data_IF_694866886099
#
_entry.id   IF_694866886099
#
_cell.length_a   1.000
_cell.length_b   1.000
_cell.length_c   1.000
_cell.angle_alpha   90.00
_cell.angle_beta   90.00
_cell.angle_gamma   90.00
#
_symmetry.space_group_name_H-M   'P 1'
#
loop_
_entity.id
_entity.type
_entity.pdbx_description
1 polymer ?
#
# COMPACT_ATOMS: atom_id res chain seq x y z
N UNK A 1 -17.12 -74.14 18.95
CA UNK A 1 -17.15 -72.91 19.92
C UNK A 1 -15.63 -72.04 19.09
N UNK A 2 -15.29 -71.60 18.17
CA UNK A 2 -14.33 -71.07 17.64
C UNK A 2 -14.60 -69.35 17.52
N UNK A 3 -13.95 -68.29 18.25
CA UNK A 3 -13.67 -67.10 18.28
C UNK A 3 -13.15 -66.38 17.59
N UNK A 4 -13.27 -65.72 16.26
CA UNK A 4 -12.74 -64.80 15.20
C UNK A 4 -12.71 -63.34 15.76
N UNK A 5 -11.53 -62.84 16.22
CA UNK A 5 -10.86 -61.66 16.92
C UNK A 5 -10.42 -60.70 15.65
N UNK A 6 -11.17 -60.09 15.11
CA UNK A 6 -10.82 -58.88 14.10
C UNK A 6 -9.72 -57.81 14.53
N UNK A 7 -8.48 -57.38 14.30
CA UNK A 7 -7.76 -56.65 14.92
C UNK A 7 -8.47 -55.21 14.22
N UNK A 8 -8.82 -54.28 14.34
CA UNK A 8 -8.67 -53.22 13.69
C UNK A 8 -7.33 -51.87 13.62
N UNK A 9 -6.64 -52.22 12.77
CA UNK A 9 -5.63 -51.61 12.54
C UNK A 9 -5.85 -49.93 12.50
N UNK A 10 -5.63 -49.39 13.30
CA UNK A 10 -6.03 -48.12 13.40
C UNK A 10 -4.45 -47.35 12.38
N UNK A 11 -5.08 -46.73 11.21
CA UNK A 11 -3.67 -45.84 10.65
C UNK A 11 -4.19 -44.44 11.01
N UNK A 12 -2.72 -43.76 12.02
CA UNK A 12 -2.61 -42.50 11.87
C UNK A 12 -2.06 -41.93 10.70
N UNK A 13 -2.83 -41.48 10.04
CA UNK A 13 -2.84 -40.42 8.71
C UNK A 13 -2.30 -38.49 9.48
N UNK A 14 -1.67 -38.55 9.68
CA UNK A 14 -0.44 -37.54 9.90
C UNK A 14 -0.57 -36.28 8.57
N UNK A 15 -1.77 -35.54 8.83
CA UNK A 15 -1.92 -34.42 7.28
C UNK A 15 -0.50 -34.01 7.80
N UNK A 16 0.47 -33.44 6.88
CA UNK A 16 1.08 -32.42 6.78
C UNK A 16 1.02 -30.79 6.52
N UNK A 17 0.11 -30.12 7.43
CA UNK A 17 -0.79 -28.78 6.69
C UNK A 17 0.58 -28.15 6.29
N UNK A 18 1.20 -27.91 5.46
CA UNK A 18 2.22 -27.14 4.49
C UNK A 18 1.62 -25.79 4.55
N UNK A 19 2.40 -25.48 5.80
CA UNK A 19 2.29 -24.06 6.24
C UNK A 19 2.62 -23.13 4.93
N UNK A 20 2.17 -22.11 3.98
CA UNK A 20 2.76 -21.53 2.92
C UNK A 20 3.42 -20.43 4.11
N UNK A 21 4.34 -20.14 3.53
CA UNK A 21 5.25 -18.54 4.42
C UNK A 21 4.39 -17.78 3.35
N UNK A 22 4.37 -16.80 4.88
CA UNK A 22 3.81 -15.37 4.14
C UNK A 22 4.23 -14.65 3.79
N UNK A 23 5.74 -14.32 3.30
CA UNK A 23 6.01 -13.76 2.59
C UNK A 23 7.64 -14.29 1.78
N UNK A 24 6.99 -15.06 0.61
CA UNK A 24 7.84 -15.60 -0.44
C UNK A 24 8.74 -14.88 -1.33
N UNK A 25 7.73 -13.44 -1.43
CA UNK A 25 8.23 -12.73 -2.43
C UNK A 25 9.31 -12.09 -1.85
N UNK A 26 9.12 -12.06 -0.39
CA UNK A 26 10.12 -11.05 0.25
C UNK A 26 11.41 -11.92 0.29
N UNK A 27 11.39 -13.06 0.78
CA UNK A 27 12.53 -14.19 1.41
C UNK A 27 13.16 -15.14 0.25
N UNK A 28 12.27 -15.23 -0.75
CA UNK A 28 12.89 -16.25 -2.03
C UNK A 28 13.55 -15.87 -2.78
N UNK A 29 13.78 -16.52 -3.67
CA UNK A 29 14.96 -16.14 -4.80
C UNK A 29 14.18 -14.91 -5.43
N UNK A 30 14.79 -13.66 -5.74
CA UNK A 30 14.26 -12.38 -6.68
C UNK A 30 13.89 -13.49 -7.89
N UNK A 31 13.11 -12.81 -8.89
CA UNK A 31 12.89 -13.35 -9.76
C UNK A 31 13.60 -12.46 -11.02
N UNK A 32 14.12 -13.63 -12.03
CA UNK A 32 15.18 -12.91 -12.88
C UNK A 32 14.53 -11.75 -13.93
N UNK A 33 16.00 -10.98 -14.31
CA UNK A 33 15.29 -9.61 -14.75
C UNK A 33 14.82 -9.56 -16.09
N UNK A 34 14.50 -11.06 -16.88
CA UNK A 34 13.50 -11.43 -17.82
C UNK A 34 11.98 -11.08 -17.33
N UNK A 35 12.20 -11.91 -16.01
CA UNK A 35 10.46 -11.93 -15.33
C UNK A 35 10.01 -10.25 -15.18
N UNK A 36 10.76 -9.85 -14.30
CA UNK A 36 10.78 -8.63 -14.13
C UNK A 36 10.25 -7.05 -14.96
N UNK A 37 10.87 -7.60 -16.01
CA UNK A 37 10.68 -7.13 -17.74
C UNK A 37 9.11 -7.57 -17.59
N UNK A 38 8.88 -8.67 -17.84
CA UNK A 38 7.68 -9.22 -18.80
C UNK A 38 6.68 -8.30 -17.93
N UNK A 39 6.79 -8.47 -16.18
CA UNK A 39 5.59 -8.22 -15.52
C UNK A 39 5.24 -6.02 -15.88
N UNK A 40 6.27 -5.83 -16.09
CA UNK A 40 6.40 -4.52 -16.29
C UNK A 40 5.59 -4.31 -17.69
N UNK A 41 6.29 -4.70 -18.68
CA UNK A 41 5.51 -4.80 -19.98
C UNK A 41 4.10 -5.28 -19.80
N UNK A 42 3.19 -6.20 -19.39
CA UNK A 42 1.90 -6.78 -19.00
C UNK A 42 1.51 -5.74 -18.51
N UNK A 43 1.77 -4.99 -17.47
CA UNK A 43 1.46 -3.63 -16.90
C UNK A 43 1.21 -2.49 -17.89
N UNK A 44 1.93 -2.41 -18.15
CA UNK A 44 2.12 -1.58 -19.65
C UNK A 44 1.13 -1.73 -20.56
N UNK A 45 1.11 -2.91 -21.01
CA UNK A 45 0.15 -2.77 -22.18
C UNK A 45 -1.25 -3.05 -21.50
N UNK A 46 -1.42 -3.71 -20.27
CA UNK A 46 -3.06 -3.39 -19.41
C UNK A 46 -3.45 -1.73 -19.27
N UNK A 47 -2.42 -1.19 -18.55
CA UNK A 47 -2.00 0.31 -18.74
C UNK A 47 -2.66 1.20 -20.12
N UNK A 48 -2.28 1.25 -20.98
CA UNK A 48 -2.03 1.19 -22.41
C UNK A 48 -3.70 0.99 -23.16
N UNK A 49 -4.10 -0.11 -22.73
CA UNK A 49 -5.72 -0.64 -23.27
C UNK A 49 -6.32 -0.21 -22.40
N UNK A 50 -6.47 -0.14 -21.25
CA UNK A 50 -7.22 0.65 -19.86
C UNK A 50 -7.89 1.75 -20.31
N UNK A 51 -6.40 2.57 -19.74
CA UNK A 51 -6.56 4.57 -19.74
C UNK A 51 -6.92 5.27 -21.13
N UNK A 52 -7.35 4.52 -22.48
CA UNK A 52 -7.83 5.19 -23.59
C UNK A 52 -9.34 5.99 -23.01
N UNK A 53 -9.96 5.56 -22.12
CA UNK A 53 -11.17 6.58 -21.79
C UNK A 53 -11.00 7.61 -20.89
N UNK A 54 -9.64 7.54 -19.90
CA UNK A 54 -9.28 8.25 -18.77
C UNK A 54 -8.67 9.35 -19.78
N UNK A 55 -7.27 8.81 -20.64
CA UNK A 55 -6.54 10.09 -21.56
C UNK A 55 -7.55 11.49 -21.78
N UNK A 56 -9.03 10.77 -22.76
CA UNK A 56 -9.69 11.89 -23.55
C UNK A 56 -10.35 12.72 -22.40
N UNK A 57 -10.70 12.09 -21.30
CA UNK A 57 -10.90 13.07 -19.56
C UNK A 57 -10.03 14.16 -19.40
N UNK A 58 -8.06 13.15 -19.61
CA UNK A 58 -7.57 14.14 -18.55
C UNK A 58 -7.13 15.65 -19.42
N UNK A 59 -7.18 16.48 -18.57
CA UNK A 59 -6.57 17.55 -18.89
C UNK A 59 -5.32 17.93 -18.72
N UNK A 60 -4.57 19.23 -19.35
CA UNK A 60 -3.09 19.41 -19.24
C UNK A 60 -2.94 19.60 -17.66
N UNK A 61 -2.86 20.28 -16.91
CA UNK A 61 -2.66 20.21 -15.42
C UNK A 61 -2.74 19.14 -14.68
N UNK A 62 -3.87 18.34 -14.65
CA UNK A 62 -3.98 16.59 -14.67
C UNK A 62 -2.82 15.78 -14.91
N UNK A 63 -2.46 15.74 -16.24
CA UNK A 63 -1.61 14.97 -17.02
C UNK A 63 -0.24 15.26 -16.46
N UNK A 64 0.19 17.03 -16.46
CA UNK A 64 1.30 17.13 -16.05
C UNK A 64 1.49 17.05 -14.42
N UNK A 65 0.13 17.07 -13.53
CA UNK A 65 0.46 16.78 -11.98
C UNK A 65 0.95 15.30 -11.98
N UNK A 66 -0.19 14.09 -12.56
CA UNK A 66 0.58 12.82 -12.37
C UNK A 66 2.00 12.33 -12.96
N UNK A 67 2.35 13.28 -14.48
CA UNK A 67 3.78 13.02 -14.79
C UNK A 67 5.09 13.60 -13.48
N UNK A 68 4.66 14.55 -13.31
CA UNK A 68 5.61 15.14 -12.15
C UNK A 68 5.45 14.40 -10.71
N UNK A 69 4.98 13.88 -10.57
CA UNK A 69 4.54 13.17 -9.27
C UNK A 69 5.69 11.92 -9.54
N UNK A 70 5.07 11.41 -10.65
CA UNK A 70 6.15 9.86 -11.18
C UNK A 70 7.97 10.42 -11.57
N UNK A 71 7.96 11.69 -10.88
CA UNK A 71 9.12 12.10 -11.69
C UNK A 71 10.20 12.62 -10.37
N UNK A 72 9.52 13.54 -9.87
CA UNK A 72 10.38 14.49 -8.45
C UNK A 72 9.28 15.03 -7.62
N UNK A 73 8.12 14.71 -7.46
CA UNK A 73 7.15 15.87 -6.34
C UNK A 73 6.55 15.30 -5.28
N UNK A 74 6.77 13.88 -5.40
CA UNK A 74 6.57 12.47 -4.59
C UNK A 74 6.75 12.86 -3.23
N UNK A 75 7.61 13.26 -2.94
CA UNK A 75 8.05 13.47 -1.61
C UNK A 75 7.50 14.17 -0.98
N UNK A 76 7.27 15.82 -1.45
CA UNK A 76 6.95 16.72 -1.14
C UNK A 76 5.40 16.81 -1.34
N UNK A 77 4.88 16.55 -2.36
CA UNK A 77 3.42 15.80 -2.34
C UNK A 77 2.64 15.64 -1.10
N UNK A 78 3.87 14.37 -0.67
CA UNK A 78 2.99 13.37 0.39
C UNK A 78 3.06 14.11 1.47
N UNK A 79 3.91 14.29 1.70
CA UNK A 79 4.78 15.49 2.59
C UNK A 79 3.30 16.15 3.03
N UNK A 80 3.39 17.12 2.21
CA UNK A 80 2.40 18.11 2.04
C UNK A 80 1.05 17.98 2.81
N UNK A 81 0.44 16.58 2.32
CA UNK A 81 -0.83 16.15 2.22
C UNK A 81 -0.27 15.53 3.64
N UNK A 82 0.63 15.12 4.18
CA UNK A 82 0.51 13.76 5.64
C UNK A 82 0.26 15.29 6.51
N UNK A 83 0.80 16.62 6.46
CA UNK A 83 0.85 17.85 7.32
C UNK A 83 -0.85 18.36 7.19
N UNK A 84 -1.24 17.90 6.47
CA UNK A 84 -2.93 18.28 6.39
C UNK A 84 -3.16 19.39 5.62
N UNK A 85 -2.45 19.38 4.61
CA UNK A 85 -2.47 20.55 3.45
C UNK A 85 -2.27 22.05 4.28
N UNK A 86 -1.69 22.48 4.79
CA UNK A 86 -1.67 23.89 5.13
C UNK A 86 -1.05 24.91 4.33
N UNK A 87 -1.95 25.81 4.70
CA UNK A 87 -2.12 27.25 3.43
C UNK A 87 -0.17 27.95 3.78
N UNK A 88 0.39 27.86 4.72
CA UNK A 88 1.31 27.79 4.62
C UNK A 88 2.70 26.95 5.04
N UNK A 89 2.64 26.15 3.69
CA UNK A 89 3.46 25.17 3.69
C UNK A 89 4.88 25.73 3.42
N UNK A 90 5.85 25.92 4.06
CA UNK A 90 7.21 26.56 3.48
C UNK A 90 7.28 27.89 3.08
N UNK A 91 5.92 28.17 2.30
CA UNK A 91 5.41 29.31 2.27
C UNK A 91 4.27 29.55 1.08
N UNK A 92 3.30 30.44 1.70
CA UNK A 92 1.66 30.51 1.12
C UNK A 92 1.75 30.22 -0.40
N UNK A 93 2.56 31.13 -1.23
CA UNK A 93 2.58 30.84 -2.62
C UNK A 93 3.16 29.22 -2.55
N UNK A 94 4.22 28.40 -2.30
CA UNK A 94 3.65 27.12 -1.91
C UNK A 94 3.03 26.01 -2.08
N UNK A 95 2.73 26.56 -0.58
CA UNK A 95 0.90 25.91 -0.14
C UNK A 95 0.30 25.74 -1.29
N UNK A 96 -0.07 27.16 -1.89
CA UNK A 96 -1.09 27.07 -2.70
C UNK A 96 -1.00 26.42 -4.04
N UNK A 97 -0.05 26.49 -4.51
CA UNK A 97 1.00 25.64 -5.73
C UNK A 97 0.73 23.84 -5.82
N UNK A 98 1.63 22.89 -3.84
CA UNK A 98 1.03 22.41 -3.99
C UNK A 98 -0.37 21.74 -3.82
N UNK A 99 -1.44 22.47 -3.39
CA UNK A 99 -2.95 22.46 -3.21
C UNK A 99 -3.44 22.27 -4.60
N UNK A 100 -3.33 23.13 -5.28
CA UNK A 100 -3.47 22.77 -6.92
C UNK A 100 -2.41 21.56 -7.42
N UNK A 101 -1.63 20.56 -7.32
CA UNK A 101 -1.25 19.99 -7.26
C UNK A 101 -2.10 18.57 -6.95
N UNK A 102 -2.17 18.81 -5.46
CA UNK A 102 -2.86 17.62 -4.81
C UNK A 102 -4.42 17.80 -5.51
N UNK A 103 -5.32 18.32 -5.82
CA UNK A 103 -6.18 18.65 -6.24
C UNK A 103 -6.36 18.26 -8.09
N UNK A 104 -5.24 18.60 -8.85
CA UNK A 104 -5.48 17.55 -10.00
C UNK A 104 -4.84 16.32 -10.17
N UNK A 105 -4.00 15.85 -9.14
CA UNK A 105 -4.14 14.20 -8.53
C UNK A 105 -4.77 13.82 -7.98
N UNK A 106 -5.70 14.18 -7.17
CA UNK A 106 -7.21 13.70 -6.93
C UNK A 106 -7.86 13.11 -8.05
N UNK A 107 -7.86 14.42 -8.95
CA UNK A 107 -8.89 14.33 -10.54
C UNK A 107 -8.20 13.81 -10.92
N UNK A 108 -6.76 13.04 -11.19
CA UNK A 108 -6.69 12.17 -12.58
C UNK A 108 -6.73 10.90 -11.61
N UNK A 109 -6.35 10.42 -10.99
CA UNK A 109 -6.64 9.70 -9.79
C UNK A 109 -8.48 8.88 -10.19
N UNK A 110 -9.21 9.68 -9.99
CA UNK A 110 -10.73 9.32 -10.25
C UNK A 110 -11.23 9.19 -11.90
N UNK A 111 -9.75 9.38 -12.85
CA UNK A 111 -10.56 9.47 -13.62
C UNK A 111 -9.51 7.68 -14.74
N UNK A 112 -8.44 7.73 -13.91
CA UNK A 112 -7.98 6.41 -14.13
C UNK A 112 -8.37 5.36 -13.82
N UNK A 113 -8.65 3.70 -14.89
CA UNK A 113 -9.01 2.49 -14.30
C UNK A 113 -8.43 2.46 -12.87
N UNK A 114 -9.32 1.22 -12.34
CA UNK A 114 -9.41 1.05 -11.07
C UNK A 114 -8.11 -0.46 -11.13
N UNK A 115 -7.40 -0.65 -10.61
CA UNK A 115 -6.47 -1.83 -10.90
C UNK A 115 -6.82 -2.70 -9.39
N UNK A 116 -6.53 -4.15 -9.43
CA UNK A 116 -7.04 -4.82 -8.18
C UNK A 116 -6.05 -5.67 -8.24
N UNK A 117 -5.67 -6.26 -6.85
CA UNK A 117 -4.21 -7.43 -6.89
C UNK A 117 -3.46 -6.47 -5.87
N UNK A 118 -2.30 -7.46 -5.59
CA UNK A 118 -1.00 -7.67 -4.93
C UNK A 118 -0.31 -6.70 -5.63
N UNK A 119 0.44 -5.65 -4.73
CA UNK A 119 1.49 -4.88 -4.60
C UNK A 119 2.09 -4.76 -3.95
N UNK A 120 3.36 -4.05 -3.62
CA UNK A 120 4.81 -4.13 -2.84
C UNK A 120 5.45 -2.67 -2.72
N UNK A 121 5.79 -2.39 -1.70
CA UNK A 121 6.58 -1.42 -1.31
C UNK A 121 7.25 -1.55 -0.29
N UNK A 122 8.69 -0.72 -0.66
CA UNK A 122 9.82 -0.44 0.54
C UNK A 122 9.62 0.85 1.16
N UNK A 123 9.90 1.13 2.56
CA UNK A 123 9.73 2.36 2.94
C UNK A 123 10.20 2.26 4.49
N UNK A 124 10.89 3.06 5.20
CA UNK A 124 10.24 3.10 6.47
C UNK A 124 9.23 2.58 6.94
N UNK A 125 9.31 2.51 8.33
CA UNK A 125 8.29 2.43 9.62
C UNK A 125 9.27 3.18 10.63
N UNK A 126 8.35 4.09 11.70
CA UNK A 126 8.48 4.36 12.60
C UNK A 126 8.85 3.33 13.55
N UNK A 127 9.87 3.25 14.41
CA UNK A 127 10.07 2.27 15.51
C UNK A 127 8.57 2.41 16.62
N UNK A 128 8.25 3.23 17.06
CA UNK A 128 7.59 3.52 17.88
C UNK A 128 5.72 3.48 17.33
N UNK A 129 5.81 2.89 16.19
CA UNK A 129 4.43 2.31 14.94
C UNK A 129 4.87 0.72 15.12
N UNK A 130 5.87 0.67 14.80
CA UNK A 130 6.39 -1.45 14.40
C UNK A 130 6.16 -2.02 15.50
N UNK A 131 6.44 -1.22 17.07
CA UNK A 131 6.72 -1.53 18.55
C UNK A 131 4.92 -2.22 18.85
N UNK A 132 3.89 -1.10 18.76
CA UNK A 132 2.72 -1.53 19.05
C UNK A 132 1.34 -1.91 17.64
N UNK A 133 2.04 -2.16 16.73
CA UNK A 133 1.41 -2.52 15.48
C UNK A 133 1.01 -3.99 15.52
N UNK A 134 -0.16 -4.51 15.83
CA UNK A 134 -0.76 -5.58 15.73
C UNK A 134 -1.32 -6.53 14.62
N UNK A 135 -1.31 -7.58 14.12
CA UNK A 135 -2.13 -8.36 13.29
C UNK A 135 -4.00 -7.79 13.54
N UNK A 136 -4.68 -7.09 12.71
CA UNK A 136 -5.98 -6.93 12.66
C UNK A 136 -5.94 -5.19 12.87
N UNK A 137 -4.64 -4.47 13.23
CA UNK A 137 -5.19 -3.33 13.37
C UNK A 137 -4.93 -2.58 12.22
N UNK A 138 -5.56 -1.24 12.11
CA UNK A 138 -5.70 -0.58 10.57
C UNK A 138 -4.61 0.55 10.39
N UNK A 139 -3.75 0.67 9.31
CA UNK A 139 -2.76 1.70 9.10
C UNK A 139 -4.06 2.77 7.90
N UNK A 140 -3.89 3.64 8.14
CA UNK A 140 -4.44 5.08 7.93
C UNK A 140 -3.70 5.56 6.82
N UNK A 141 -3.10 5.78 5.41
CA UNK A 141 -2.30 6.59 5.12
C UNK A 141 -3.26 7.84 3.83
N UNK A 142 -2.75 9.06 4.80
CA UNK A 142 -3.53 10.20 3.99
C UNK A 142 -2.86 10.36 3.05
N UNK A 143 -2.15 10.72 2.84
CA UNK A 143 -1.38 11.17 0.99
C UNK A 143 -1.29 9.62 0.53
N UNK A 144 -0.83 10.01 -1.32
CA UNK A 144 -0.87 8.67 -2.01
C UNK A 144 0.22 7.79 -2.00
N UNK A 145 0.13 6.54 -2.11
CA UNK A 145 1.17 5.40 -1.52
C UNK A 145 1.42 5.12 -2.90
N UNK A 146 2.96 5.10 -3.02
CA UNK A 146 3.29 4.39 -4.25
C UNK A 146 3.61 3.58 -3.67
N UNK A 147 3.26 2.41 -5.11
CA UNK A 147 3.69 0.67 -4.99
C UNK A 147 3.80 0.08 -6.31
N UNK A 148 4.58 -1.09 -5.82
CA UNK A 148 5.07 -1.52 -7.23
C UNK A 148 4.10 -3.27 -7.62
N UNK A 149 4.20 -3.60 -8.85
CA UNK A 149 4.20 -4.71 -9.10
C UNK A 149 4.83 -5.82 -8.90
N UNK A 150 6.15 -5.05 -8.75
CA UNK A 150 7.61 -5.83 -8.87
C UNK A 150 8.14 -5.40 -7.08
N UNK A 151 8.03 -7.16 -6.70
CA UNK A 151 8.64 -7.13 -5.31
C UNK A 151 10.24 -6.78 -5.03
N UNK A 152 11.33 -6.96 -6.39
CA UNK A 152 12.20 -6.13 -6.32
C UNK A 152 12.47 -4.85 -6.40
N UNK A 153 11.08 -4.14 -6.71
CA UNK A 153 11.48 -2.28 -6.55
C UNK A 153 11.18 -2.07 -5.29
N UNK A 154 9.89 -2.83 -4.28
CA UNK A 154 9.73 -2.59 -3.55
C UNK A 154 10.82 -2.52 -2.46
N UNK A 155 11.68 -3.52 -2.77
CA UNK A 155 13.21 -4.32 -1.58
C UNK A 155 14.01 -2.98 -1.98
N UNK A 156 14.33 -2.24 -3.23
CA UNK A 156 14.93 -1.25 -3.33
C UNK A 156 14.73 0.16 -2.63
N UNK A 157 13.91 0.25 -2.63
CA UNK A 157 13.01 1.27 -1.37
C UNK A 157 13.12 0.92 0.19
N UNK A 158 12.82 -0.16 0.59
CA UNK A 158 13.01 -0.14 1.94
C UNK A 158 14.83 0.00 2.54
N UNK A 159 14.35 0.96 3.63
CA UNK A 159 15.71 1.37 3.65
C UNK A 159 14.66 1.88 5.77
N UNK A 160 15.81 1.57 6.39
CA UNK A 160 15.96 2.07 7.44
C UNK A 160 16.61 3.28 8.36
N UNK A 161 17.62 3.85 6.97
CA UNK A 161 17.94 5.45 7.79
C UNK A 161 18.02 6.58 7.09
N UNK A 162 16.77 7.06 6.73
CA UNK A 162 15.96 8.44 6.46
C UNK A 162 16.17 8.94 7.52
N UNK A 163 15.53 8.30 8.78
CA UNK A 163 14.95 8.75 9.62
C UNK A 163 15.72 8.27 11.62
N UNK A 164 15.94 9.43 12.55
CA UNK A 164 16.06 8.39 13.44
C UNK A 164 14.96 7.91 14.12
N UNK A 165 15.17 6.70 14.60
CA UNK A 165 13.88 5.82 15.16
C UNK A 165 12.90 5.09 13.97
N UNK A 166 13.54 4.70 13.07
CA UNK A 166 12.96 3.99 12.02
C UNK A 166 13.35 2.69 11.57
N UNK A 167 12.76 1.68 11.01
CA UNK A 167 13.22 0.41 10.51
C UNK A 167 13.09 -0.08 9.50
N UNK A 168 13.39 -0.18 8.75
CA UNK A 168 13.26 -0.43 7.07
C UNK A 168 11.92 -2.02 7.10
N UNK A 169 10.85 -1.79 6.36
CA UNK A 169 9.91 -2.58 5.85
C UNK A 169 9.40 -2.67 4.71
N UNK A 170 9.02 -3.69 4.13
CA UNK A 170 8.69 -4.56 3.21
C UNK A 170 7.03 -5.03 3.46
N UNK A 171 5.95 -4.35 2.41
CA UNK A 171 5.04 -3.91 2.90
C UNK A 171 4.07 -4.87 1.56
N UNK A 172 3.27 -6.16 1.59
CA UNK A 172 2.64 -6.88 0.39
C UNK A 172 0.72 -6.43 0.74
N UNK A 173 0.38 -6.02 -0.27
CA UNK A 173 -0.76 -5.09 -0.21
C UNK A 173 -1.41 -5.50 -1.36
N UNK A 174 -2.89 -5.79 -0.68
CA UNK A 174 -3.71 -6.33 -1.14
C UNK A 174 -5.03 -5.09 -1.59
N UNK A 175 -4.91 -4.57 -2.81
CA UNK A 175 -5.69 -3.36 -3.54
C UNK A 175 -6.65 -4.15 -4.14
N UNK A 176 -7.98 -3.43 -3.90
CA UNK A 176 -9.42 -3.69 -4.23
C UNK A 176 -10.12 -2.68 -4.84
N UNK A 177 -10.04 -1.21 -4.45
CA UNK A 177 -10.46 -0.17 -5.30
C UNK A 177 -9.55 1.32 -5.20
N UNK A 178 -8.22 1.31 -4.31
CA UNK A 178 -7.87 2.36 -4.34
C UNK A 178 -6.40 2.72 -5.50
N UNK A 179 -6.02 1.41 -5.91
CA UNK A 179 -4.63 1.50 -7.02
C UNK A 179 -5.18 1.77 -8.18
N UNK A 180 -4.62 2.53 -8.82
CA UNK A 180 -4.27 2.54 -10.48
C UNK A 180 -2.51 2.45 -10.86
N UNK A 181 -2.89 1.63 -11.98
CA UNK A 181 -1.30 2.51 -12.73
C UNK A 181 -1.15 3.23 -13.05
N UNK A 182 -0.19 3.51 -12.93
CA UNK A 182 0.26 4.87 -13.54
C UNK A 182 1.99 5.31 -14.13
N UNK A 183 2.21 3.78 -14.53
CA UNK A 183 3.60 3.29 -14.77
C UNK A 183 3.25 3.95 -16.32
N UNK A 184 2.52 4.13 -17.52
CA UNK A 184 2.48 5.07 -18.89
C UNK A 184 2.68 6.78 -18.33
N UNK A 185 2.37 6.86 -17.17
CA UNK A 185 2.73 8.58 -17.27
C UNK A 185 3.85 9.26 -16.38
N UNK A 186 4.65 8.18 -16.25
CA UNK A 186 6.02 8.34 -14.90
C UNK A 186 7.35 8.07 -16.31
N UNK A 187 8.10 8.40 -15.64
CA UNK A 187 9.72 8.63 -16.41
C UNK A 187 10.32 7.10 -16.00
N UNK A 188 9.58 6.03 -15.57
CA UNK A 188 10.42 5.01 -14.71
C UNK A 188 9.48 3.65 -14.95
N UNK A 189 8.79 3.20 -16.54
CA UNK A 189 8.10 2.66 -16.53
C UNK A 189 8.27 1.16 -16.15
N UNK A 190 9.45 0.88 -15.77
CA UNK A 190 10.33 -0.30 -15.59
C UNK A 190 9.99 -0.88 -14.10
N UNK A 191 9.25 0.43 -12.96
CA UNK A 191 8.77 0.24 -11.84
C UNK A 191 7.67 -0.29 -11.49
N UNK A 192 6.94 -0.84 -12.72
CA UNK A 192 5.65 -0.98 -12.41
C UNK A 192 4.62 -0.29 -11.77
N UNK A 193 4.53 0.94 -11.77
CA UNK A 193 3.76 1.46 -10.23
C UNK A 193 2.27 1.51 -10.62
N UNK A 194 1.80 1.21 -9.17
CA UNK A 194 0.37 1.15 -8.60
C UNK A 194 0.34 2.30 -7.82
N UNK A 195 0.07 3.40 -7.90
CA UNK A 195 -0.48 4.17 -7.11
C UNK A 195 -1.60 4.53 -6.49
N UNK A 196 -1.72 4.13 -4.86
CA UNK A 196 -2.83 3.99 -4.11
C UNK A 196 -3.64 5.51 -3.75
N UNK A 197 -5.03 6.10 -3.58
CA UNK A 197 -5.63 7.13 -3.84
C UNK A 197 -4.93 7.25 -2.20
N UNK A 198 -5.25 8.39 -2.03
CA UNK A 198 -5.41 9.22 -0.38
C UNK A 198 -6.22 8.93 0.25
N UNK A 199 -6.52 8.93 1.69
CA UNK A 199 -7.03 8.59 2.71
C UNK A 199 -7.59 6.87 2.45
N UNK A 200 -6.86 6.16 2.30
CA UNK A 200 -6.84 4.82 2.33
C UNK A 200 -6.67 3.83 3.67
N UNK A 201 -7.60 2.94 3.64
CA UNK A 201 -7.12 2.14 4.79
C UNK A 201 -6.63 0.86 4.57
N UNK A 202 -5.51 0.36 5.14
CA UNK A 202 -5.16 -1.61 5.17
C UNK A 202 -5.15 -1.96 6.97
N UNK A 203 -6.20 -2.84 6.98
CA UNK A 203 -5.92 -3.83 7.38
C UNK A 203 -4.54 -4.56 7.72
N UNK A 204 -4.26 -4.96 8.49
CA UNK A 204 -2.79 -5.45 8.83
C UNK A 204 -3.20 -7.35 9.09
N UNK A 205 -2.65 -7.84 8.33
CA UNK A 205 -2.91 -9.36 7.89
C UNK A 205 -1.93 -10.42 8.49
N UNK A 206 -0.89 -10.17 8.41
CA UNK A 206 0.73 -10.56 9.32
C UNK A 206 1.42 -9.69 9.74
N UNK A 207 2.14 -9.99 10.74
CA UNK A 207 3.66 -9.25 10.49
C UNK A 207 5.05 -10.00 11.10
N UNK A 208 6.25 -9.60 10.10
CA UNK A 208 7.63 -10.69 10.62
C UNK A 208 8.16 -9.35 11.09
N UNK A 209 8.59 -9.76 12.36
CA UNK A 209 9.99 -8.67 13.07
C UNK A 209 10.75 -9.21 12.39
N UNK A 210 11.79 -8.81 12.06
CA UNK A 210 13.35 -9.38 12.02
C UNK A 210 14.30 -8.79 12.59
N UNK A 211 14.67 -7.78 11.83
CA UNK A 211 15.82 -6.64 12.54
C UNK A 211 15.23 -5.43 12.27
N UNK A 212 15.75 -4.17 12.78
CA UNK A 212 16.06 -2.87 12.03
C UNK A 212 15.97 -2.31 10.55
N UNK A 213 16.77 -3.03 10.11
CA UNK A 213 16.88 -3.39 8.52
C UNK A 213 16.23 -4.25 7.36
N UNK A 214 15.30 -4.91 8.10
CA UNK A 214 14.31 -5.95 7.83
C UNK A 214 13.10 -6.18 8.49
N UNK A 215 11.73 -5.81 8.10
CA UNK A 215 10.75 -6.47 8.39
C UNK A 215 9.13 -6.14 7.28
N UNK A 216 8.71 -7.53 7.75
CA UNK A 216 7.58 -7.83 6.90
C UNK A 216 6.38 -7.40 7.16
N UNK A 217 5.53 -7.14 6.47
CA UNK A 217 4.12 -6.30 7.09
C UNK A 217 3.31 -7.16 5.97
N UNK A 218 2.13 -7.94 5.94
CA UNK A 218 1.08 -8.01 4.84
C UNK A 218 -0.19 -7.07 5.37
N UNK A 219 -0.55 -6.45 4.49
CA UNK A 219 -2.18 -5.83 4.77
C UNK A 219 -2.92 -5.63 3.50
N UNK A 220 -4.46 -5.56 3.49
CA UNK A 220 -5.17 -5.66 2.59
C UNK A 220 -6.15 -4.15 2.59
N UNK A 221 -6.57 -3.99 1.49
CA UNK A 221 -7.95 -2.90 1.73
C UNK A 221 -8.71 -2.72 2.40
N UNK A 222 -9.48 -1.77 3.21
CA UNK A 222 -10.48 -2.05 3.44
C UNK A 222 -11.33 -0.04 3.81
N UNK A 223 -12.64 -0.27 2.93
CA UNK A 223 -13.76 0.82 2.84
C UNK A 223 -14.39 1.23 3.83
N UNK A 224 -14.32 0.18 5.16
CA UNK A 224 -14.97 0.60 6.03
C UNK A 224 -14.57 0.38 6.94
N UNK A 225 -13.13 1.13 8.01
CA UNK A 225 -12.73 0.96 9.09
C UNK A 225 -13.48 0.62 10.68
N UNK A 226 -14.57 1.21 10.82
CA UNK A 226 -15.54 1.61 11.83
C UNK A 226 -16.47 0.38 11.57
N UNK A 227 -16.81 -0.52 10.64
CA UNK A 227 -16.94 -2.04 11.17
C UNK A 227 -15.66 -3.01 11.81
N UNK A 228 -14.47 -2.88 11.90
CA UNK A 228 -13.67 -3.73 12.31
C UNK A 228 -13.92 -3.16 14.29
N UNK A 229 -14.09 -1.74 13.73
CA UNK A 229 -13.32 -1.13 15.31
C UNK A 229 -14.57 -1.97 16.19
N UNK A 230 -15.66 -2.13 15.41
CA UNK A 230 -17.54 -2.77 16.27
C UNK A 230 -17.36 -4.15 16.76
N UNK A 231 -16.63 -4.54 15.78
CA UNK A 231 -16.58 -6.02 15.88
C UNK A 231 -15.32 -6.71 16.79
N UNK A 232 -14.30 -6.01 16.93
CA UNK A 232 -13.03 -6.49 17.37
C UNK A 232 -12.60 -5.00 18.27
N UNK A 233 -13.12 -5.08 19.65
CA UNK A 233 -12.69 -3.42 20.56
C UNK A 233 -10.93 -3.39 20.77
N UNK A 234 -10.31 -4.35 20.43
CA UNK A 234 -8.26 -4.13 20.58
C UNK A 234 -8.12 -3.57 19.51
N UNK A 235 -9.03 -3.51 18.65
CA UNK A 235 -7.83 -2.88 17.07
C UNK A 235 -8.19 -1.37 17.31
N UNK A 236 -6.61 -1.25 16.47
CA UNK A 236 -6.56 0.06 16.70
C UNK A 236 -6.32 1.15 15.47
N UNK A 237 -6.69 1.84 14.91
CA UNK A 237 -6.35 2.73 13.61
C UNK A 237 -5.14 3.45 13.97
N UNK A 238 -4.12 3.18 12.94
CA UNK A 238 -2.76 4.40 13.52
C UNK A 238 -2.60 4.67 11.71
N UNK A 239 -2.48 6.19 12.36
CA UNK A 239 -1.77 6.94 10.78
C UNK A 239 -0.21 6.13 10.50
N UNK A 240 -0.50 5.84 9.06
CA UNK A 240 0.36 5.05 8.71
C UNK A 240 2.02 5.44 8.94
N UNK A 241 1.99 6.79 8.70
CA UNK A 241 3.32 8.20 8.53
C UNK A 241 3.68 8.60 9.89
N UNK A 242 2.51 9.03 10.59
CA UNK A 242 3.39 9.99 12.11
C UNK A 242 3.31 8.51 13.32
N UNK A 243 2.76 7.78 12.88
CA UNK A 243 2.51 6.27 13.88
C UNK A 243 1.55 6.42 14.95
N UNK A 244 0.85 7.67 15.46
CA UNK A 244 -0.46 8.08 16.56
C UNK A 244 -1.33 7.38 15.85
N UNK A 245 -2.37 7.05 17.22
CA UNK A 245 -3.48 6.58 16.74
C UNK A 245 -4.70 7.49 16.71
N UNK A 246 -5.11 7.23 15.51
CA UNK A 246 -6.16 8.22 14.80
C UNK A 246 -7.71 7.67 15.22
N UNK A 247 -8.90 8.59 15.28
CA UNK A 247 -10.01 8.14 15.40
C UNK A 247 -11.01 8.16 13.66
N UNK A 248 -11.93 7.42 13.91
CA UNK A 248 -12.19 7.12 12.12
C UNK A 248 -13.00 8.56 12.32
N UNK A 249 -13.14 9.21 10.99
CA UNK A 249 -13.51 9.94 10.53
C UNK A 249 -15.38 9.84 10.74
N UNK A 250 -16.14 10.15 11.77
CA UNK A 250 -17.06 10.02 11.88
C UNK A 250 -17.87 11.18 10.43
N UNK A 251 -18.99 10.83 9.76
CA UNK A 251 -19.37 11.36 8.70
C UNK A 251 -20.78 12.59 9.52
N UNK A 252 -20.59 12.77 10.97
CA UNK A 252 -21.58 13.18 11.68
C UNK A 252 -21.43 14.08 12.00
N UNK A 253 -20.09 14.96 11.75
CA UNK A 253 -19.87 16.51 12.66
C UNK A 253 -20.20 17.13 10.98
N UNK A 254 -20.69 16.77 10.01
CA UNK A 254 -21.61 17.73 9.31
C UNK A 254 -22.91 18.58 9.56
N UNK A 255 -23.88 18.70 11.13
CA UNK A 255 -24.52 18.89 11.49
C UNK A 255 -24.21 19.78 12.41
N UNK A 256 -25.00 21.66 11.77
CA UNK A 256 -24.96 22.52 12.01
C UNK A 256 -23.41 23.54 12.64
N UNK A 257 -23.61 24.25 12.29
CA UNK A 257 -22.60 25.71 12.27
C UNK A 257 -23.56 26.39 11.30
#
# INVERSE_FOLDING_TARGET
MKKFIWGLCLSLLTSFSAQSEEFPEFKGRSLSYQAQQQIADDLMDWATTHHVKAEKKMISEEYSAIKNYGRVDHDVVNEYMRAGEPEGYLSEMFGRTLKSRVFHMRNVMNKLPNYKGTVYRGSSIKNSLLDKLNVGDILHEKAFLSTSTLPSVAKNFSSAGVYEGASAAQFKIELKSAGRAINAYTFKPDEAEILAKPDTYFRVEAIERVSPNKNYIKMREVKNPARYLKAEPDIHIYDSYSGEEVAVRSRSSLYCL
#
